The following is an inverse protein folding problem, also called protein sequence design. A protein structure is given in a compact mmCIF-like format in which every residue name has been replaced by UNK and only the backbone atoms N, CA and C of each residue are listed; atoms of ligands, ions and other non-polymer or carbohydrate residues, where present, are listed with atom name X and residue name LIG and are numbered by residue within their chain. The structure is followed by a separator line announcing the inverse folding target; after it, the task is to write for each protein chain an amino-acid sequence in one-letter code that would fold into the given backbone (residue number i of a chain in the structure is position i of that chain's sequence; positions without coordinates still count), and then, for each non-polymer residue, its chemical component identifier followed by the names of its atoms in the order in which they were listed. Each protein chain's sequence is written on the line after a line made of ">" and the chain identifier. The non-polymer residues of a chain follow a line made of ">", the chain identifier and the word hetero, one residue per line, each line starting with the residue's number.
data_IF_768915247714
#
_entry.id   IF_768915247714
#
_cell.length_a   1.000
_cell.length_b   1.000
_cell.length_c   1.000
_cell.angle_alpha   90.00
_cell.angle_beta   90.00
_cell.angle_gamma   90.00
#
_symmetry.space_group_name_H-M   'P 1'
#
loop_
_entity.id
_entity.type
_entity.pdbx_description
1 polymer ?
#
# COMPACT_ATOMS: atom_id res chain seq x y z
N UNK A 1 3.11 -8.00 -7.54
CA UNK A 1 2.44 -6.61 -7.69
C UNK A 1 1.18 -6.72 -6.47
N UNK A 2 1.71 -5.65 -5.84
CA UNK A 2 0.08 -5.45 -5.05
C UNK A 2 -0.37 -4.55 -5.19
N UNK A 3 -1.37 -4.41 -5.41
CA UNK A 3 -2.69 -3.71 -6.07
C UNK A 3 -3.72 -3.27 -4.89
N UNK A 4 -3.51 -2.22 -4.11
CA UNK A 4 -4.38 -1.81 -2.79
C UNK A 4 -5.05 -0.26 -3.35
N UNK A 5 -6.16 -0.17 -3.93
CA UNK A 5 -6.96 0.63 -4.21
C UNK A 5 -7.53 1.32 -2.57
N UNK A 6 -7.88 2.63 -2.87
CA UNK A 6 -8.45 3.27 -1.37
C UNK A 6 -9.32 2.74 -1.18
N UNK A 7 -9.90 2.18 0.20
CA UNK A 7 -11.47 1.62 0.59
C UNK A 7 -12.63 0.44 -0.54
N UNK A 8 -11.46 0.00 -1.32
CA UNK A 8 -12.09 -1.04 -2.10
C UNK A 8 -11.37 -2.21 -2.93
N UNK A 9 -11.78 -3.18 -2.68
CA UNK A 9 -10.77 -3.91 -3.47
C UNK A 9 -10.63 -4.23 -4.91
N UNK A 10 -11.66 -3.49 -5.39
CA UNK A 10 -12.58 -3.41 -7.05
C UNK A 10 -11.27 -3.69 -8.10
N UNK A 11 -9.78 -2.91 -7.70
CA UNK A 11 -9.11 -2.89 -9.19
C UNK A 11 -7.91 -4.15 -8.98
N UNK A 12 -7.97 -4.62 -7.53
CA UNK A 12 -6.97 -5.64 -7.01
C UNK A 12 -7.83 -7.20 -7.98
N UNK A 13 -9.03 -7.20 -7.58
CA UNK A 13 -9.52 -8.16 -8.25
C UNK A 13 -9.28 -7.97 -9.60
N UNK A 14 -9.75 -6.86 -10.26
CA UNK A 14 -9.42 -7.09 -12.52
C UNK A 14 -7.85 -7.27 -12.06
N UNK A 15 -7.44 -6.97 -11.67
CA UNK A 15 -5.46 -6.87 -11.51
C UNK A 15 -5.42 -8.84 -11.74
N UNK A 16 -6.07 -9.22 -10.41
CA UNK A 16 -5.90 -11.11 -10.38
C UNK A 16 -6.41 -11.64 -11.77
N UNK A 17 -7.87 -11.26 -12.22
CA UNK A 17 -8.63 -11.70 -13.44
C UNK A 17 -7.79 -11.04 -14.97
N UNK A 18 -6.67 -10.35 -14.66
CA UNK A 18 -5.46 -9.61 -15.87
C UNK A 18 -4.20 -11.11 -16.00
N UNK A 19 -4.21 -10.74 -14.45
CA UNK A 19 -2.38 -11.55 -14.15
C UNK A 19 -2.45 -13.01 -14.75
N UNK A 20 -3.52 -13.95 -15.13
CA UNK A 20 -3.18 -15.42 -15.98
C UNK A 20 -2.88 -14.80 -17.50
N UNK A 21 -2.57 -13.50 -18.18
CA UNK A 21 -2.22 -13.39 -19.38
C UNK A 21 -0.72 -12.90 -19.17
N UNK A 22 -0.33 -12.02 -18.02
CA UNK A 22 0.85 -11.45 -17.95
C UNK A 22 2.00 -11.89 -17.84
N UNK A 23 1.79 -13.17 -16.84
CA UNK A 23 2.94 -13.78 -15.90
C UNK A 23 3.51 -13.31 -14.53
N UNK A 24 2.57 -11.80 -14.22
CA UNK A 24 2.98 -11.41 -13.45
C UNK A 24 1.64 -11.81 -12.12
N UNK A 25 2.75 -12.05 -10.85
CA UNK A 25 2.09 -12.66 -9.79
C UNK A 25 1.16 -11.26 -8.99
N UNK A 26 -0.17 -11.31 -8.99
CA UNK A 26 -1.12 -10.48 -8.20
C UNK A 26 -1.25 -10.72 -7.06
N UNK A 27 -0.89 -9.49 -5.79
CA UNK A 27 -1.78 -9.81 -4.47
C UNK A 27 -2.81 -8.81 -4.90
N UNK A 28 -4.01 -9.02 -4.42
CA UNK A 28 -5.12 -8.12 -4.31
C UNK A 28 -4.87 -7.66 -2.99
N UNK A 29 -5.43 -6.49 -3.21
CA UNK A 29 -5.60 -5.95 -1.34
C UNK A 29 -6.37 -4.40 -1.59
N UNK A 30 -5.96 -4.07 -0.22
CA UNK A 30 -6.42 -2.44 -0.42
C UNK A 30 -6.07 -1.40 0.32
N UNK A 31 -6.06 -0.15 0.53
CA UNK A 31 -5.54 0.74 1.06
C UNK A 31 -7.10 1.28 2.11
N UNK A 32 -7.18 0.34 2.97
CA UNK A 32 -7.92 1.21 4.43
C UNK A 32 -7.59 2.53 5.23
N UNK A 33 -8.30 3.20 4.54
CA UNK A 33 -8.24 4.88 5.43
C UNK A 33 -9.18 4.61 6.73
N UNK A 34 -8.35 4.64 7.90
CA UNK A 34 -8.78 4.86 9.12
C UNK A 34 -8.94 6.19 9.40
N UNK A 35 -9.55 6.21 11.07
CA UNK A 35 -8.84 7.76 11.74
C UNK A 35 -7.52 7.64 12.51
N UNK A 36 -7.07 6.39 12.41
CA UNK A 36 -5.23 6.09 12.98
C UNK A 36 -4.53 6.05 12.16
N UNK A 37 -4.78 6.37 10.91
CA UNK A 37 -3.79 6.07 9.78
C UNK A 37 -4.42 5.23 9.00
N UNK A 38 -4.04 5.12 7.77
CA UNK A 38 -4.43 4.57 6.75
C UNK A 38 -3.37 2.95 6.72
N UNK A 39 -3.84 1.83 6.42
CA UNK A 39 -3.64 0.31 6.69
C UNK A 39 -4.30 -0.18 4.87
N UNK A 40 -3.08 -1.12 5.02
CA UNK A 40 -2.96 -1.37 3.81
C UNK A 40 -3.18 -3.52 4.45
N UNK A 41 -4.33 -3.96 3.59
CA UNK A 41 -4.69 -5.50 3.57
C UNK A 41 -4.18 -6.23 2.96
N UNK A 42 -3.31 -6.87 2.51
CA UNK A 42 -3.41 -7.87 1.26
C UNK A 42 -3.83 -9.36 1.66
N UNK A 43 -4.21 -9.83 0.47
CA UNK A 43 -4.67 -11.23 0.82
C UNK A 43 -6.24 -11.22 0.45
N UNK A 44 -7.09 -10.11 0.26
CA UNK A 44 -8.76 -10.00 0.29
C UNK A 44 -8.52 -10.22 -0.95
N UNK A 45 -9.38 -11.61 -1.58
CA UNK A 45 -10.02 -11.87 -2.72
C UNK A 45 -11.66 -11.61 -2.56
N UNK A 46 -11.98 -11.15 -2.07
CA UNK A 46 -13.73 -10.76 -2.10
C UNK A 46 -13.76 -9.33 -2.38
N UNK A 47 -15.06 -9.16 -2.70
CA UNK A 47 -15.27 -7.93 -3.26
C UNK A 47 -16.06 -6.74 -2.22
N UNK A 48 -14.89 -5.91 -1.68
CA UNK A 48 -15.42 -5.42 -0.39
C UNK A 48 -15.17 -3.47 -0.58
N UNK A 49 -15.93 -2.67 -0.34
CA UNK A 49 -16.19 -1.62 -0.44
C UNK A 49 -16.53 -0.90 1.66
N UNK A 50 -15.39 -0.02 1.48
CA UNK A 50 -15.62 0.85 2.69
C UNK A 50 -15.39 2.09 2.99
N UNK A 51 -16.25 2.62 3.68
CA UNK A 51 -16.63 3.99 3.56
C UNK A 51 -15.10 4.75 4.84
N UNK A 52 -14.54 5.53 3.92
CA UNK A 52 -13.37 6.39 4.51
C UNK A 52 -13.55 6.78 6.27
N UNK A 53 -12.35 6.09 7.23
CA UNK A 53 -12.67 6.23 8.43
C UNK A 53 -13.58 6.09 9.17
N UNK A 54 -14.76 4.72 8.51
CA UNK A 54 -15.65 4.46 9.50
C UNK A 54 -15.05 2.90 10.41
N UNK A 55 -14.22 2.40 9.67
CA UNK A 55 -13.48 0.90 10.72
C UNK A 55 -12.77 1.29 11.50
N UNK A 56 -12.54 0.82 12.52
CA UNK A 56 -11.26 1.09 13.61
C UNK A 56 -9.91 -0.19 13.25
N UNK A 57 -8.60 0.18 13.78
CA UNK A 57 -7.66 -0.78 13.08
C UNK A 57 -8.26 -1.84 13.69
N UNK A 58 -8.69 -2.22 14.64
CA UNK A 58 -8.27 -3.51 15.49
C UNK A 58 -9.31 -4.39 14.84
N UNK A 59 -10.79 -3.72 14.08
CA UNK A 59 -11.59 -4.37 13.33
C UNK A 59 -11.11 -4.75 11.74
N UNK A 60 -9.94 -4.11 11.38
CA UNK A 60 -9.06 -4.10 10.17
C UNK A 60 -7.97 -4.88 10.17
N UNK A 61 -7.79 -5.25 11.27
CA UNK A 61 -6.84 -6.40 11.89
C UNK A 61 -7.57 -7.88 11.77
N UNK A 62 -8.84 -7.71 12.51
CA UNK A 62 -10.00 -8.93 12.43
C UNK A 62 -9.56 -9.33 11.17
N UNK A 63 -10.23 -8.83 10.13
CA UNK A 63 -10.77 -8.83 8.75
C UNK A 63 -9.52 -9.70 8.21
N UNK A 64 -8.51 -8.74 7.94
CA UNK A 64 -7.45 -9.54 7.86
C UNK A 64 -6.35 -10.92 8.41
N UNK A 65 -6.67 -10.99 9.32
CA UNK A 65 -7.12 -12.47 10.44
C UNK A 65 -7.90 -13.15 9.24
N UNK A 66 -9.05 -12.89 9.65
CA UNK A 66 -10.03 -13.66 9.27
C UNK A 66 -9.81 -14.80 7.97
N UNK A 67 -8.74 -13.95 7.00
CA UNK A 67 -8.42 -14.61 5.33
C UNK A 67 -7.35 -14.40 4.81
N UNK A 68 -6.48 -14.94 6.72
CA UNK A 68 -5.30 -15.45 6.62
C UNK A 68 -3.84 -14.06 5.61
N UNK A 69 -4.82 -13.03 5.84
CA UNK A 69 -4.09 -11.75 5.00
C UNK A 69 -3.15 -11.22 6.16
N UNK A 70 -2.28 -10.41 5.21
CA UNK A 70 -1.36 -9.28 6.18
C UNK A 70 -1.52 -8.14 6.00
N UNK A 71 -1.56 -7.26 7.33
CA UNK A 71 -1.60 -5.98 7.65
C UNK A 71 -0.15 -5.30 7.65
N UNK A 72 0.02 -4.25 6.15
CA UNK A 72 1.21 -3.25 6.22
C UNK A 72 0.58 -1.72 7.05
N UNK A 73 1.29 -1.31 7.26
CA UNK A 73 1.19 0.41 7.59
C UNK A 73 2.10 0.89 6.71
N UNK A 74 0.95 1.58 5.72
CA UNK A 74 1.88 2.41 4.43
C UNK A 74 2.33 4.04 5.31
N UNK A 75 3.37 4.39 4.79
CA UNK A 75 4.11 5.75 4.49
C UNK A 75 3.25 6.30 5.66
N UNK A 76 4.10 5.76 7.35
CA UNK A 76 3.19 6.02 8.68
C UNK A 76 3.72 7.30 8.90
N UNK A 77 4.44 7.98 8.72
CA UNK A 77 4.25 9.78 8.95
C UNK A 77 3.91 10.49 7.84
N UNK A 78 2.89 9.65 6.71
CA UNK A 78 2.55 11.13 5.78
C UNK A 78 1.93 12.26 6.32
N UNK A 79 0.45 11.36 7.20
CA UNK A 79 -0.31 12.02 8.52
C UNK A 79 0.65 12.62 8.96
N UNK A 80 0.01 13.90 9.57
CA UNK A 80 0.76 14.86 11.19
C UNK A 80 0.62 14.19 12.25
N UNK A 81 0.07 12.66 12.42
CA UNK A 81 0.04 12.09 13.59
C UNK A 81 0.78 10.82 13.33
N UNK A 82 1.91 10.49 14.39
CA UNK A 82 2.37 9.10 14.93
C UNK A 82 1.12 8.35 14.93
N UNK A 83 1.76 7.32 14.12
CA UNK A 83 0.69 5.96 14.28
C UNK A 83 1.10 4.85 15.41
N UNK A 84 0.59 5.69 16.53
CA UNK A 84 0.80 4.99 17.68
C UNK A 84 0.17 3.47 17.96
N UNK A 85 -1.24 2.98 16.95
CA UNK A 85 -1.84 1.95 17.05
C UNK A 85 -0.55 0.95 16.62
N UNK A 86 0.49 1.02 16.20
CA UNK A 86 1.64 0.04 16.12
C UNK A 86 1.81 -0.76 17.00
N UNK A 87 1.65 0.12 18.10
CA UNK A 87 2.37 -1.01 19.52
C UNK A 87 0.42 -1.35 20.70
N UNK A 88 -0.49 -1.13 19.18
CA UNK A 88 -1.47 -1.71 20.18
C UNK A 88 -2.09 -2.89 19.87
N UNK A 89 -1.84 -2.89 17.95
CA UNK A 89 -2.43 -4.42 17.66
C UNK A 89 -1.81 -5.01 16.65
N UNK A 90 -1.82 -5.86 16.18
CA UNK A 90 -0.78 -6.74 15.13
C UNK A 90 -0.65 -6.42 13.89
N UNK A 91 0.98 -6.06 13.41
CA UNK A 91 1.39 -5.19 12.34
C UNK A 91 2.16 -6.39 11.54
N UNK A 92 2.13 -6.83 10.69
CA UNK A 92 3.08 -7.73 9.98
C UNK A 92 4.06 -7.36 9.06
N UNK A 93 3.77 -6.10 8.61
CA UNK A 93 4.93 -4.97 7.99
C UNK A 93 4.98 -3.70 8.04
N UNK A 94 5.90 -2.66 7.99
CA UNK A 94 5.48 -0.95 8.07
C UNK A 94 6.64 -1.31 6.60
N UNK A 95 6.11 0.33 5.94
CA UNK A 95 6.57 0.75 4.87
C UNK A 95 7.92 1.41 5.12
N UNK A 96 8.92 0.85 5.58
CA UNK A 96 9.97 1.92 5.71
C UNK A 96 10.71 2.62 4.45
N UNK A 97 10.16 2.61 3.19
CA UNK A 97 10.06 3.25 2.08
C UNK A 97 8.75 3.36 1.26
N UNK A 98 8.50 4.45 1.33
CA UNK A 98 7.10 5.14 0.59
C UNK A 98 7.50 6.25 -0.87
N UNK A 99 7.75 5.99 -1.87
CA UNK A 99 8.26 6.89 -3.25
C UNK A 99 7.50 8.19 -3.09
N UNK A 100 6.28 8.54 -2.71
CA UNK A 100 5.52 9.26 -2.68
C UNK A 100 5.82 9.89 -1.55
N UNK A 101 6.99 9.37 -0.29
CA UNK A 101 6.77 10.33 0.85
C UNK A 101 8.29 10.79 0.78
N UNK A 102 8.28 12.02 1.85
CA UNK A 102 9.56 12.95 1.94
C UNK A 102 10.19 11.78 2.63
N UNK A 103 11.61 11.98 2.17
CA UNK A 103 12.86 11.23 2.70
C UNK A 103 12.98 11.09 4.52
N UNK A 104 12.96 12.21 5.30
CA UNK A 104 12.84 11.86 6.84
C UNK A 104 11.58 11.70 7.12
N UNK A 105 10.51 11.76 6.48
CA UNK A 105 9.69 10.56 6.94
C UNK A 105 9.38 8.74 6.58
N UNK A 106 10.00 8.50 5.66
CA UNK A 106 10.91 7.64 5.15
C UNK A 106 11.94 7.06 6.48
N UNK A 107 12.87 7.92 6.77
CA UNK A 107 13.69 7.78 7.85
C UNK A 107 12.99 7.45 8.98
N UNK A 108 12.28 7.77 9.53
CA UNK A 108 11.10 7.95 10.84
C UNK A 108 10.49 6.43 10.88
N UNK A 109 9.87 6.22 9.61
CA UNK A 109 9.11 4.88 9.54
C UNK A 109 10.33 4.18 9.47
N UNK A 110 11.44 3.79 8.99
CA UNK A 110 12.69 2.61 9.38
C UNK A 110 13.04 2.30 11.16
N UNK A 111 12.73 3.94 11.63
CA UNK A 111 13.72 3.87 12.98
C UNK A 111 12.16 3.25 13.97
N UNK A 112 11.09 3.46 13.47
CA UNK A 112 9.81 3.07 14.06
C UNK A 112 9.62 1.16 14.02
N UNK A 113 10.13 0.80 12.72
CA UNK A 113 10.00 -0.49 12.82
C UNK A 113 11.45 -1.22 13.14
N UNK A 114 12.57 -0.31 13.39
CA UNK A 114 13.87 -0.66 14.23
C UNK A 114 13.30 -1.00 15.49
N UNK A 115 12.84 0.12 15.93
CA UNK A 115 12.19 0.02 17.35
C UNK A 115 11.03 -1.08 17.53
N UNK A 116 10.34 -1.19 16.82
CA UNK A 116 9.08 -2.34 17.84
C UNK A 116 9.47 -3.67 16.77
N UNK A 117 10.42 -3.71 15.97
CA UNK A 117 11.19 -4.97 15.36
C UNK A 117 9.83 -5.48 14.81
N UNK A 118 9.32 -5.00 13.75
CA UNK A 118 8.67 -4.73 12.66
C UNK A 118 8.99 -5.10 10.91
N UNK A 119 8.76 -5.92 10.48
CA UNK A 119 9.53 -6.22 8.87
C UNK A 119 9.39 -4.63 8.32
N UNK A 120 10.24 -4.53 7.52
CA UNK A 120 10.07 -3.61 6.78
C UNK A 120 10.25 -3.58 5.12
N UNK A 121 8.80 -3.15 4.46
CA UNK A 121 9.00 -2.99 2.90
C UNK A 121 8.96 -2.25 2.20
N UNK A 122 8.73 -1.77 1.18
CA UNK A 122 8.72 -1.07 0.18
C UNK A 122 7.73 -0.55 -0.92
N UNK A 123 7.27 0.49 -0.72
CA UNK A 123 5.92 0.71 -1.76
C UNK A 123 6.40 2.01 -2.64
N UNK A 124 5.57 1.84 -3.94
CA UNK A 124 5.52 2.85 -4.87
C UNK A 124 4.41 4.20 -4.92
N UNK A 125 3.34 3.46 -4.04
CA UNK A 125 2.33 4.43 -4.08
C UNK A 125 1.72 5.16 -5.70
N UNK A 126 2.06 4.70 -6.77
CA UNK A 126 1.77 4.53 -7.79
C UNK A 126 0.50 4.95 -8.36
N UNK A 127 0.33 6.10 -8.85
CA UNK A 127 -0.48 6.83 -8.99
C UNK A 127 -0.59 6.96 -10.79
N UNK A 128 0.14 6.72 -11.47
CA UNK A 128 0.43 6.80 -12.98
C UNK A 128 1.43 5.38 -13.22
N UNK A 129 1.44 5.44 -14.81
CA UNK A 129 2.12 3.75 -15.28
C UNK A 129 3.93 4.26 -14.73
N UNK A 130 4.40 5.22 -15.38
CA UNK A 130 5.98 5.97 -14.69
C UNK A 130 5.92 5.47 -13.12
N UNK A 131 5.26 5.85 -12.01
CA UNK A 131 5.61 5.72 -10.66
C UNK A 131 5.27 4.33 -10.71
N UNK A 132 5.05 3.01 -11.10
CA UNK A 132 4.88 1.82 -10.74
C UNK A 132 6.61 1.72 -10.65
N UNK A 133 6.87 0.32 -9.53
CA UNK A 133 8.43 0.43 -9.26
C UNK A 133 9.14 1.09 -8.89
N UNK A 134 8.60 2.19 -8.61
CA UNK A 134 9.44 3.33 -7.80
C UNK A 134 9.87 3.06 -6.02
N UNK A 135 9.01 2.16 -5.86
CA UNK A 135 9.56 1.42 -4.36
C UNK A 135 9.45 -0.59 -4.46
N UNK A 136 10.27 -0.95 -4.52
CA UNK A 136 10.39 -2.40 -4.56
C UNK A 136 10.89 -3.47 -3.73
N UNK A 137 9.88 -3.85 -3.15
CA UNK A 137 10.11 -5.08 -2.00
C UNK A 137 10.29 -6.43 -2.21
N UNK A 138 11.62 -6.92 -2.67
CA UNK A 138 12.22 -8.31 -2.97
C UNK A 138 11.96 -8.84 -1.81
N UNK A 139 10.86 -10.17 -2.33
CA UNK A 139 10.23 -11.58 -0.89
C UNK A 139 11.00 -12.46 -1.31
N UNK A 140 11.66 -13.51 0.12
CA UNK A 140 12.33 -14.81 -0.28
C UNK A 140 11.31 -15.11 -0.10
N UNK A 141 10.54 -16.23 -1.41
CA UNK A 141 9.80 -17.29 -1.13
C UNK A 141 9.96 -18.38 -2.11
N UNK A 142 9.10 -19.65 -1.82
CA UNK A 142 9.93 -21.07 -2.55
C UNK A 142 9.43 -20.93 -3.66
N UNK A 143 8.12 -20.98 -4.08
CA UNK A 143 6.98 -20.81 -5.54
C UNK A 143 6.64 -19.62 -6.15
N UNK A 144 6.53 -18.27 -5.43
CA UNK A 144 6.03 -17.08 -5.45
C UNK A 144 4.56 -17.16 -5.72
N UNK A 145 3.94 -18.30 -5.16
CA UNK A 145 2.64 -18.27 -4.98
C UNK A 145 1.66 -16.84 -4.09
N UNK A 146 0.01 -16.45 -3.66
CA UNK A 146 -0.05 -15.63 -2.85
C UNK A 146 0.35 -15.99 -1.65
N UNK A 147 -0.07 -16.92 -1.07
CA UNK A 147 -0.16 -17.45 0.30
C UNK A 147 1.71 -17.67 0.77
N UNK A 148 2.53 -17.97 0.08
CA UNK A 148 3.94 -18.19 0.70
C UNK A 148 4.20 -16.79 0.28
N UNK A 149 4.06 -15.36 -0.32
CA UNK A 149 4.40 -14.10 -0.46
C UNK A 149 3.95 -13.68 1.11
N UNK A 150 2.75 -13.90 1.46
CA UNK A 150 2.05 -13.39 2.25
C UNK A 150 2.87 -13.66 3.55
N UNK A 151 3.02 -15.02 3.18
CA UNK A 151 4.31 -15.77 5.00
C UNK A 151 5.23 -15.01 4.85
N UNK A 152 6.06 -15.17 3.89
CA UNK A 152 7.27 -14.41 3.28
C UNK A 152 7.32 -12.95 4.36
N UNK A 153 6.26 -11.89 3.74
CA UNK A 153 5.94 -10.72 4.54
C UNK A 153 5.68 -10.98 5.99
N UNK A 154 4.99 -12.02 6.30
CA UNK A 154 4.58 -12.21 8.14
C UNK A 154 5.92 -12.23 8.96
N UNK A 155 6.64 -13.39 8.12
CA UNK A 155 8.21 -13.80 8.49
C UNK A 155 9.40 -12.61 8.27
N UNK A 156 9.27 -11.97 7.66
CA UNK A 156 10.34 -10.85 7.65
C UNK A 156 10.92 -11.31 6.33
N UNK A 157 10.59 -12.40 5.90
CA UNK A 157 12.14 -12.40 4.72
C UNK A 157 11.83 -11.83 3.41
N UNK A 158 11.97 -10.39 3.77
CA UNK A 158 11.61 -9.45 2.64
C UNK A 158 13.08 -8.48 3.19
N UNK A 159 13.47 -7.77 1.62
CA UNK A 159 13.98 -6.91 1.50
C UNK A 159 13.63 -5.41 0.38
N UNK A 160 14.61 -4.34 0.82
CA UNK A 160 14.14 -3.12 -0.13
C UNK A 160 15.00 -3.53 -1.44
N UNK A 161 14.59 -3.88 -2.61
CA UNK A 161 15.27 -4.05 -3.75
C UNK A 161 15.77 -2.64 -4.74
N UNK A 162 14.49 -1.95 -4.42
CA UNK A 162 14.52 0.05 -4.72
C UNK A 162 14.36 1.17 -3.84
N UNK A 163 14.89 1.83 -3.66
CA UNK A 163 14.18 3.20 -3.21
C UNK A 163 14.44 4.70 -4.45
N UNK A 164 13.62 4.87 -5.10
CA UNK A 164 13.52 5.70 -6.41
C UNK A 164 12.57 6.91 -6.17
N UNK A 165 12.72 7.65 -4.98
CA UNK A 165 11.91 8.96 -4.80
C UNK A 165 11.16 9.18 -6.31
N UNK A 166 9.79 10.39 -6.10
CA UNK A 166 8.56 10.79 -7.28
C UNK A 166 9.47 11.80 -7.20
N UNK A 167 9.95 11.81 -8.72
CA UNK A 167 11.09 13.08 -8.84
C UNK A 167 9.63 14.22 -9.03
N UNK A 168 10.92 15.08 -8.93
CA UNK A 168 9.86 16.59 -9.07
C UNK A 168 9.32 16.92 -10.19
N UNK A 169 10.26 16.44 -11.91
CA UNK A 169 9.49 16.76 -12.88
C UNK A 169 8.10 15.52 -13.08
N UNK A 170 8.11 14.49 -12.06
CA UNK A 170 6.65 13.88 -12.17
C UNK A 170 5.63 14.64 -11.67
N UNK A 171 5.95 14.90 -10.29
CA UNK A 171 5.02 15.66 -9.36
C UNK A 171 4.66 16.48 -10.22
N UNK A 172 5.44 17.48 -10.71
CA UNK A 172 4.55 18.60 -11.71
C UNK A 172 3.89 18.38 -12.70
N UNK A 173 4.00 17.03 -13.01
CA UNK A 173 3.45 16.55 -14.31
C UNK A 173 2.13 16.24 -13.77
N UNK A 174 1.79 15.03 -12.90
CA UNK A 174 1.01 15.03 -11.84
C UNK A 174 -0.44 15.81 -11.46
N UNK A 175 0.35 16.82 -11.06
CA UNK A 175 -0.30 18.10 -10.13
C UNK A 175 -0.88 18.73 -11.24
N UNK A 176 -0.28 19.28 -12.22
CA UNK A 176 -0.48 19.94 -13.53
C UNK A 176 -2.04 19.72 -14.12
N UNK A 177 -1.74 17.78 -14.32
CA UNK A 177 -2.86 17.09 -14.77
C UNK A 177 -3.91 17.58 -13.77
N UNK A 178 -4.23 16.88 -12.58
CA UNK A 178 -4.80 17.49 -11.49
C UNK A 178 -5.47 19.16 -11.67
N UNK A 179 -4.75 20.06 -11.83
CA UNK A 179 -5.24 21.45 -11.52
C UNK A 179 -5.93 21.59 -13.00
N UNK A 180 -5.39 21.06 -14.09
CA UNK A 180 -5.97 21.07 -15.36
C UNK A 180 -7.33 20.66 -15.66
N UNK A 181 -7.63 19.44 -15.43
CA UNK A 181 -8.91 18.47 -15.16
C UNK A 181 -9.73 19.23 -13.99
N UNK A 182 -8.89 20.11 -12.86
CA UNK A 182 -10.52 20.31 -11.68
C UNK A 182 -10.43 21.41 -12.28
N UNK A 183 -9.66 22.47 -13.26
CA UNK A 183 -10.43 23.87 -13.65
C UNK A 183 -10.83 23.86 -15.20
N UNK A 184 -10.47 22.83 -16.04
CA UNK A 184 -11.05 22.70 -16.93
C UNK A 184 -13.09 21.43 -17.64
N UNK A 185 -13.00 20.82 -16.44
CA UNK A 185 -13.74 19.61 -16.51
C UNK A 185 -14.32 19.72 -15.07
N UNK A 186 -14.37 20.82 -14.40
CA UNK A 186 -14.61 20.52 -12.97
C UNK A 186 -15.12 19.09 -11.86
N UNK A 187 -14.25 18.87 -12.61
CA UNK A 187 -14.23 16.96 -12.07
C UNK A 187 -13.05 17.13 -10.80
N UNK A 188 -12.15 16.57 -9.63
CA UNK A 188 -11.57 16.31 -8.64
C UNK A 188 -11.17 14.80 -9.55
N UNK A 189 -9.59 14.99 -9.88
CA UNK A 189 -9.21 13.54 -10.92
C UNK A 189 -8.81 12.90 -9.64
N UNK A 190 -9.97 11.76 -9.65
CA UNK A 190 -9.52 10.44 -8.08
C UNK A 190 -9.64 9.08 -9.66
N UNK A 191 -8.93 8.41 -9.03
CA UNK A 191 -8.64 6.61 -8.93
C UNK A 191 -10.09 6.08 -9.32
N UNK A 192 -10.24 5.65 -10.31
CA UNK A 192 -11.49 4.90 -10.55
C UNK A 192 -12.96 5.20 -10.83
N UNK A 193 -13.29 6.34 -11.09
CA UNK A 193 -15.03 6.46 -11.71
C UNK A 193 -15.26 6.12 -12.92
N UNK A 194 -14.19 6.12 -14.31
CA UNK A 194 -14.31 5.72 -15.47
C UNK A 194 -13.53 4.56 -15.94
N UNK A 195 -14.20 3.58 -15.64
CA UNK A 195 -13.92 2.20 -16.94
C UNK A 195 -15.10 1.31 -16.46
#
# INVERSE_FOLDING_TARGET
>A
MAITDHNTTKGGLLGLKAAGKSGVVIIPGVEISSKRGDILVLGLTEKLEFKPREMDVDDIVELAGSVGGVVVVPHPYRRSKPPTFVREVRVDALEGFNARTARRLNEKAKRLAEAEGIPVVAGSDAHTLGEVGNGVTGIIADDGKLDDVLEAIRKGAVTIQRENPFRLAERVRYYGVKVRDLVVHGRRYGCAEDL
#
